data_IF_764071905839
#
_entry.id   IF_764071905839
#
_cell.length_a   1.000
_cell.length_b   1.000
_cell.length_c   1.000
_cell.angle_alpha   90.00
_cell.angle_beta   90.00
_cell.angle_gamma   90.00
#
_symmetry.space_group_name_H-M   'P 1'
#
loop_
_entity.id
_entity.type
_entity.pdbx_description
1 polymer ?
#
# COMPACT_ATOMS: atom_id res chain seq x y z
N UNK A 1 -18.92 19.81 -33.21
CA UNK A 1 -18.99 20.29 -31.65
C UNK A 1 -18.30 18.81 -31.09
N UNK A 2 -17.29 18.95 -30.00
CA UNK A 2 -17.03 17.85 -29.52
C UNK A 2 -17.30 17.64 -28.06
N UNK A 3 -18.12 16.53 -27.85
CA UNK A 3 -18.70 16.51 -26.68
C UNK A 3 -17.48 16.09 -25.75
N UNK A 4 -17.79 17.21 -24.72
CA UNK A 4 -16.76 17.04 -23.65
C UNK A 4 -17.50 16.37 -22.66
N UNK A 5 -16.33 15.25 -22.65
CA UNK A 5 -16.83 13.90 -21.47
C UNK A 5 -16.91 14.25 -20.04
N UNK A 6 -17.88 13.90 -19.40
CA UNK A 6 -17.82 14.43 -17.97
C UNK A 6 -17.63 13.37 -17.09
N UNK A 7 -16.82 13.16 -15.42
CA UNK A 7 -16.83 12.00 -14.97
C UNK A 7 -18.50 11.61 -13.90
N UNK A 8 -19.16 10.53 -14.13
CA UNK A 8 -20.29 9.93 -13.50
C UNK A 8 -20.62 10.35 -12.25
N UNK A 9 -19.28 10.35 -11.79
CA UNK A 9 -19.00 10.60 -9.81
C UNK A 9 -19.35 11.79 -9.58
N UNK A 10 -18.24 13.02 -9.95
CA UNK A 10 -18.14 14.38 -9.82
C UNK A 10 -18.43 15.41 -10.85
N UNK A 11 -18.93 14.30 -11.67
CA UNK A 11 -19.36 15.71 -12.91
C UNK A 11 -18.20 16.85 -13.69
N UNK A 12 -17.19 16.76 -13.29
CA UNK A 12 -15.67 16.99 -13.98
C UNK A 12 -15.62 16.76 -15.34
N UNK A 13 -15.32 17.59 -16.14
CA UNK A 13 -14.82 17.50 -16.92
C UNK A 13 -13.37 16.57 -17.39
N UNK A 14 -13.57 15.08 -18.35
CA UNK A 14 -12.39 14.26 -18.19
C UNK A 14 -11.29 14.91 -19.46
N UNK A 15 -10.37 14.65 -19.40
CA UNK A 15 -9.26 14.65 -20.58
C UNK A 15 -9.34 13.47 -21.51
N UNK A 16 -9.11 13.66 -22.69
CA UNK A 16 -9.00 12.74 -23.59
C UNK A 16 -7.94 11.65 -23.32
N UNK A 17 -8.30 10.66 -22.64
CA UNK A 17 -7.45 9.35 -22.33
C UNK A 17 -8.01 8.52 -23.43
N UNK A 18 -6.89 7.37 -23.65
CA UNK A 18 -7.08 6.34 -24.78
C UNK A 18 -6.66 5.16 -23.74
N UNK A 19 -6.65 5.38 -22.63
CA UNK A 19 -6.84 3.94 -21.72
C UNK A 19 -8.49 3.65 -21.37
N UNK A 20 -8.56 2.62 -21.48
CA UNK A 20 -9.75 1.53 -21.23
C UNK A 20 -10.24 1.73 -20.22
N UNK A 21 -9.42 1.74 -18.92
CA UNK A 21 -9.68 2.05 -17.32
C UNK A 21 -8.71 2.97 -16.87
N UNK A 22 -8.92 4.52 -16.34
CA UNK A 22 -8.33 5.38 -15.67
C UNK A 22 -9.29 6.05 -14.41
N UNK A 23 -8.50 6.93 -13.66
CA UNK A 23 -9.49 7.44 -12.65
C UNK A 23 -9.35 8.75 -12.36
N UNK A 24 -10.91 9.38 -12.18
CA UNK A 24 -10.87 10.60 -12.59
C UNK A 24 -9.75 11.60 -11.81
N UNK A 25 -9.62 12.29 -12.44
CA UNK A 25 -8.23 13.57 -11.73
C UNK A 25 -8.78 14.22 -10.55
N UNK A 26 -9.88 14.25 -10.30
CA UNK A 26 -10.65 15.50 -10.05
C UNK A 26 -11.60 14.74 -8.24
N UNK A 27 -11.88 13.27 -8.49
CA UNK A 27 -12.54 12.62 -7.31
C UNK A 27 -11.54 11.48 -7.31
N UNK A 28 -10.60 11.20 -7.68
CA UNK A 28 -10.06 9.75 -7.97
C UNK A 28 -10.73 8.35 -8.05
N UNK A 29 -12.16 8.91 -8.45
CA UNK A 29 -12.82 7.36 -8.84
C UNK A 29 -12.60 6.70 -10.05
N UNK A 30 -12.53 5.23 -10.02
CA UNK A 30 -12.15 4.79 -11.02
C UNK A 30 -13.33 4.53 -12.24
N UNK A 31 -12.42 4.95 -13.67
CA UNK A 31 -13.56 4.99 -14.72
C UNK A 31 -13.14 4.05 -15.91
N UNK A 32 -14.39 3.29 -16.32
CA UNK A 32 -14.20 2.30 -17.65
C UNK A 32 -14.88 3.13 -18.87
N UNK A 33 -14.23 3.14 -19.77
CA UNK A 33 -14.54 3.64 -21.20
C UNK A 33 -15.16 2.80 -21.99
N UNK A 34 -16.37 3.14 -21.63
CA UNK A 34 -17.41 2.23 -23.09
C UNK A 34 -18.22 2.96 -24.15
N UNK A 35 -18.32 2.87 -25.29
CA UNK A 35 -18.44 3.30 -26.27
C UNK A 35 -18.52 5.09 -25.99
N UNK A 36 -17.33 5.09 -26.25
CA UNK A 36 -16.93 6.02 -26.09
C UNK A 36 -17.66 7.37 -24.90
N UNK A 37 -18.24 6.64 -23.52
CA UNK A 37 -18.31 7.33 -22.51
C UNK A 37 -17.70 6.84 -21.64
N UNK A 38 -18.15 7.30 -20.22
CA UNK A 38 -17.53 7.13 -18.93
C UNK A 38 -18.53 6.10 -17.99
N UNK A 39 -18.17 5.40 -17.08
CA UNK A 39 -19.15 4.56 -16.41
C UNK A 39 -18.31 4.29 -15.05
N UNK A 40 -18.84 4.83 -13.82
CA UNK A 40 -17.90 3.89 -13.02
C UNK A 40 -17.81 2.95 -12.01
N UNK A 41 -16.52 2.32 -12.02
CA UNK A 41 -16.47 0.88 -11.87
C UNK A 41 -16.90 1.19 -10.15
N UNK A 42 -17.26 0.42 -9.92
CA UNK A 42 -18.40 -0.48 -8.16
C UNK A 42 -18.03 -1.53 -7.97
N UNK A 43 -17.86 -1.16 -6.04
CA UNK A 43 -17.39 -2.00 -5.38
C UNK A 43 -18.04 -3.56 -5.50
N UNK A 44 -18.18 -4.76 -5.52
CA UNK A 44 -19.32 -5.66 -6.04
C UNK A 44 -19.41 -5.85 -4.70
N UNK A 45 -18.64 -5.64 -3.65
CA UNK A 45 -19.51 -5.92 -2.42
C UNK A 45 -20.28 -4.68 -2.01
N UNK A 46 -20.32 -3.46 -2.01
CA UNK A 46 -20.79 -2.36 -1.56
C UNK A 46 -22.07 -1.74 -2.65
N UNK A 47 -21.23 -1.77 -4.12
CA UNK A 47 -21.86 -0.91 -5.01
C UNK A 47 -21.34 0.62 -4.93
N UNK A 48 -20.87 0.91 -3.89
CA UNK A 48 -19.60 2.40 -3.46
C UNK A 48 -18.81 2.21 -5.10
N UNK A 49 -18.62 3.63 -5.31
CA UNK A 49 -17.69 4.12 -6.31
C UNK A 49 -16.36 3.67 -5.90
N UNK A 50 -15.44 2.99 -6.81
CA UNK A 50 -14.11 2.25 -6.28
C UNK A 50 -12.97 4.01 -6.53
N UNK A 51 -12.45 3.79 -5.77
CA UNK A 51 -11.18 4.78 -6.19
C UNK A 51 -9.84 4.02 -5.68
N UNK A 52 -8.86 4.25 -6.84
CA UNK A 52 -7.54 4.38 -7.51
C UNK A 52 -6.29 5.05 -6.57
N UNK A 53 -5.56 4.92 -5.78
CA UNK A 53 -4.56 5.76 -5.49
C UNK A 53 -3.54 4.63 -6.32
N UNK A 54 -2.51 5.61 -6.86
CA UNK A 54 -1.25 5.23 -7.90
C UNK A 54 -1.29 4.42 -8.74
N UNK A 55 -0.43 3.38 -9.31
CA UNK A 55 -0.67 2.78 -10.80
C UNK A 55 -1.43 1.46 -10.73
N UNK A 56 -2.45 1.85 -11.61
CA UNK A 56 -3.62 0.38 -12.01
C UNK A 56 -2.81 -0.73 -12.32
N UNK A 57 -1.70 -0.07 -13.53
CA UNK A 57 -0.36 -1.21 -14.32
C UNK A 57 -0.24 -2.74 -12.88
N UNK A 58 0.03 -1.59 -11.91
CA UNK A 58 0.61 -2.53 -10.49
C UNK A 58 -0.28 -3.31 -10.22
N UNK A 59 -1.56 -2.62 -9.46
CA UNK A 59 -2.84 -3.44 -8.96
C UNK A 59 -3.05 -4.84 -9.05
N UNK A 60 -2.81 -5.80 -8.33
CA UNK A 60 -2.97 -7.09 -8.12
C UNK A 60 -4.74 -7.42 -7.52
N UNK A 61 -4.79 -6.40 -6.21
CA UNK A 61 -5.97 -6.18 -5.13
C UNK A 61 -6.48 -4.81 -4.95
N UNK A 62 -7.73 -4.25 -5.08
CA UNK A 62 -7.84 -3.36 -4.97
C UNK A 62 -9.25 -3.98 -3.34
N UNK A 63 -8.87 -3.45 -2.38
CA UNK A 63 -9.72 -3.53 -1.34
C UNK A 63 -10.50 -2.04 -0.83
N UNK A 64 -11.40 -2.46 -0.67
CA UNK A 64 -13.01 -0.89 -0.57
C UNK A 64 -12.92 -0.61 0.42
N UNK A 65 -12.47 0.82 0.33
CA UNK A 65 -12.19 1.84 1.81
C UNK A 65 -13.55 2.08 2.63
N UNK A 66 -14.94 1.26 2.11
CA UNK A 66 -16.19 1.52 2.42
C UNK A 66 -16.58 0.75 3.10
N UNK A 67 -16.07 -0.92 2.25
CA UNK A 67 -16.78 -2.52 3.02
C UNK A 67 -15.68 -3.12 3.43
N UNK A 68 -14.10 -2.91 3.04
CA UNK A 68 -13.84 -3.86 3.08
C UNK A 68 -13.53 -5.14 2.42
N UNK A 69 -14.25 -4.82 1.37
CA UNK A 69 -14.17 -5.60 0.41
C UNK A 69 -13.07 -6.20 -0.46
N UNK A 70 -12.29 -7.18 -0.45
CA UNK A 70 -10.90 -7.54 -1.27
C UNK A 70 -11.81 -7.62 -2.83
N UNK A 71 -10.94 -7.16 -4.17
CA UNK A 71 -11.52 -7.25 -4.96
C UNK A 71 -10.37 -7.81 -5.84
N UNK A 72 -10.32 -8.65 -7.28
CA UNK A 72 -8.60 -8.92 -7.60
C UNK A 72 -9.41 -8.05 -9.42
N UNK A 73 -8.04 -7.26 -9.00
CA UNK A 73 -7.81 -6.08 -10.07
C UNK A 73 -7.58 -6.65 -11.23
N UNK A 74 -6.98 -7.98 -11.33
CA UNK A 74 -6.76 -8.67 -12.79
C UNK A 74 -7.85 -9.43 -13.19
N UNK A 75 -9.21 -9.67 -12.88
CA UNK A 75 -10.29 -10.09 -13.18
C UNK A 75 -11.65 -9.53 -12.89
N UNK A 76 -11.66 -8.05 -13.46
CA UNK A 76 -12.18 -6.98 -13.89
C UNK A 76 -13.63 -6.62 -12.22
N UNK A 77 -12.49 -6.73 -11.54
CA UNK A 77 -12.66 -6.20 -9.70
C UNK A 77 -13.94 -7.70 -8.95
N UNK A 78 -13.74 -8.70 -9.34
CA UNK A 78 -14.20 -9.87 -9.14
C UNK A 78 -13.98 -10.08 -7.36
N UNK A 79 -15.17 -9.46 -6.34
CA UNK A 79 -14.55 -10.22 -4.92
C UNK A 79 -14.09 -11.02 -4.42
N UNK A 80 -13.20 -11.36 -3.64
CA UNK A 80 -12.73 -12.06 -3.06
C UNK A 80 -13.48 -12.66 -2.35
N UNK A 81 -13.18 -11.74 -0.94
CA UNK A 81 -13.28 -11.81 0.29
C UNK A 81 -13.67 -10.64 1.17
N UNK A 82 -14.37 -10.37 2.24
CA UNK A 82 -14.69 -9.44 2.69
C UNK A 82 -13.76 -9.49 4.30
N UNK A 83 -12.52 -8.30 4.85
CA UNK A 83 -12.80 -8.00 6.09
C UNK A 83 -14.08 -7.73 7.35
N UNK A 84 -14.58 -8.87 7.22
CA UNK A 84 -15.85 -8.45 8.39
C UNK A 84 -15.26 -8.27 9.69
N UNK A 85 -16.18 -7.78 10.68
CA UNK A 85 -16.22 -7.30 12.41
C UNK A 85 -14.65 -6.58 12.57
N UNK A 86 -14.09 -6.33 11.64
CA UNK A 86 -12.83 -5.31 11.72
C UNK A 86 -12.95 -3.66 12.35
N UNK A 87 -12.61 -3.14 13.64
CA UNK A 87 -12.48 -1.68 13.79
C UNK A 87 -11.48 -1.09 12.70
N UNK A 88 -11.64 -0.18 12.36
CA UNK A 88 -10.35 0.81 11.12
C UNK A 88 -9.32 0.98 12.72
N UNK A 89 -8.54 1.08 11.80
CA UNK A 89 -7.38 1.24 12.40
C UNK A 89 -7.12 2.86 13.36
N UNK A 90 -7.07 2.87 14.90
CA UNK A 90 -6.95 4.06 14.78
C UNK A 90 -5.74 4.95 14.36
N UNK A 91 -6.20 5.46 13.19
CA UNK A 91 -4.98 6.77 12.76
C UNK A 91 -5.24 7.56 12.30
N UNK A 92 -4.82 8.89 12.27
CA UNK A 92 -5.09 10.10 11.28
C UNK A 92 -4.77 9.90 9.71
N UNK A 93 -3.84 8.56 9.27
CA UNK A 93 -3.33 8.58 7.90
C UNK A 93 -4.15 7.72 6.79
N UNK A 94 -4.81 7.87 5.98
CA UNK A 94 -5.84 7.67 5.34
C UNK A 94 -5.63 6.99 4.11
N UNK A 95 -5.64 6.30 2.71
CA UNK A 95 -5.82 6.18 1.65
C UNK A 95 -6.35 7.63 0.42
N UNK A 96 -5.17 7.70 -0.19
CA UNK A 96 -5.62 9.24 -0.58
C UNK A 96 -5.21 10.05 0.03
N UNK A 97 -4.62 10.42 1.11
CA UNK A 97 -4.11 11.36 1.80
C UNK A 97 -2.66 11.81 0.82
N UNK A 98 -2.02 12.74 1.46
CA UNK A 98 -0.46 13.03 0.80
C UNK A 98 0.28 13.38 1.33
N UNK A 99 1.47 13.15 1.90
CA UNK A 99 2.44 13.87 2.76
C UNK A 99 3.57 14.04 1.42
N UNK A 100 4.70 15.06 2.53
CA UNK A 100 5.98 15.24 1.82
C UNK A 100 7.03 14.73 2.65
N UNK A 101 7.88 13.95 1.96
CA UNK A 101 9.30 13.21 2.95
C UNK A 101 10.63 14.03 1.61
N UNK A 102 11.23 14.22 2.31
CA UNK A 102 12.05 15.10 2.24
C UNK A 102 11.66 15.84 0.33
N UNK A 103 11.28 16.62 0.67
CA UNK A 103 10.70 17.47 -0.71
C UNK A 103 10.16 16.75 -1.65
N UNK A 104 9.83 15.20 -1.51
CA UNK A 104 8.79 14.38 -2.54
C UNK A 104 7.96 14.41 -2.09
N UNK A 105 6.11 14.31 -2.76
CA UNK A 105 5.40 14.33 -2.53
C UNK A 105 4.91 13.03 -3.03
N UNK A 106 4.02 11.99 -1.53
CA UNK A 106 3.88 10.67 -1.57
C UNK A 106 2.27 10.72 -1.46
N UNK A 107 1.41 9.91 -2.59
CA UNK A 107 0.50 9.31 -1.99
C UNK A 107 0.31 8.26 -1.42
N UNK A 108 -0.69 8.10 -0.41
CA UNK A 108 -0.68 6.32 0.75
C UNK A 108 -1.79 5.99 -0.23
N UNK A 109 -0.93 5.17 -0.87
CA UNK A 109 -2.11 3.88 -2.01
C UNK A 109 -2.66 2.65 -1.72
N UNK A 110 -2.08 2.17 0.14
CA UNK A 110 -2.76 1.56 1.04
C UNK A 110 -2.40 1.29 2.54
N UNK A 111 -3.34 0.70 3.26
CA UNK A 111 -2.97 0.54 4.54
C UNK A 111 -3.08 -0.52 4.82
N UNK A 112 -2.26 -1.53 5.50
CA UNK A 112 -2.25 -3.04 6.07
C UNK A 112 -2.25 -2.96 7.54
N UNK A 113 -2.72 -3.43 8.52
CA UNK A 113 -2.94 -3.41 9.64
C UNK A 113 -2.31 -5.11 9.74
N UNK A 114 -1.09 -5.15 10.50
CA UNK A 114 -0.53 -6.69 10.68
C UNK A 114 -0.63 -6.95 12.44
N UNK A 115 -0.68 -8.00 12.74
CA UNK A 115 -0.64 -8.50 14.14
C UNK A 115 -0.20 -9.59 13.85
N UNK A 116 1.24 -9.92 15.29
CA UNK A 116 2.06 -11.12 15.62
C UNK A 116 1.81 -10.96 16.87
N UNK A 117 1.71 -11.87 17.92
CA UNK A 117 2.14 -12.35 19.19
C UNK A 117 1.55 -11.15 20.21
N UNK A 118 0.88 -10.66 20.38
CA UNK A 118 0.68 -9.14 20.97
C UNK A 118 1.06 -7.58 20.57
N UNK A 119 1.83 -7.63 19.54
CA UNK A 119 2.29 -6.66 19.08
C UNK A 119 1.64 -6.18 17.56
N UNK A 120 0.94 -5.22 17.25
CA UNK A 120 0.21 -4.54 15.86
C UNK A 120 0.88 -3.36 15.13
N UNK A 121 1.27 -3.34 14.24
CA UNK A 121 1.53 -1.85 13.45
C UNK A 121 0.62 -1.91 12.24
N UNK A 122 1.17 -0.74 12.02
CA UNK A 122 0.12 -0.18 10.82
C UNK A 122 1.41 -0.13 9.68
N UNK A 123 1.57 -0.53 8.11
CA UNK A 123 2.09 -0.63 7.23
C UNK A 123 1.33 -0.10 6.21
N UNK A 124 1.88 1.04 5.37
CA UNK A 124 1.39 2.23 4.30
C UNK A 124 2.25 1.82 3.46
N UNK A 125 1.76 1.70 2.05
CA UNK A 125 2.01 1.76 0.52
C UNK A 125 2.18 3.26 0.49
N UNK A 126 3.30 3.62 0.16
CA UNK A 126 3.19 5.00 -0.25
C UNK A 126 3.56 4.95 -2.03
N UNK A 127 3.17 6.17 -2.84
CA UNK A 127 3.53 6.22 -4.35
C UNK A 127 3.65 7.74 -4.40
N UNK A 128 4.55 7.71 -5.43
CA UNK A 128 5.09 9.14 -6.28
C UNK A 128 5.58 9.07 -7.69
N UNK A 129 4.94 9.52 -8.48
CA UNK A 129 5.19 9.36 -9.93
C UNK A 129 6.92 9.53 -10.41
N UNK A 130 7.69 10.60 -9.63
CA UNK A 130 8.94 10.10 -9.58
C UNK A 130 9.75 9.83 -9.07
N UNK A 131 9.50 9.27 -7.71
CA UNK A 131 10.32 8.12 -6.40
C UNK A 131 9.77 6.59 -6.60
N UNK A 132 8.83 6.00 -7.20
CA UNK A 132 8.04 4.99 -7.67
C UNK A 132 7.44 4.54 -6.10
N UNK A 133 7.81 3.45 -5.47
CA UNK A 133 6.58 2.76 -4.42
C UNK A 133 8.11 2.71 -2.52
N UNK A 134 7.45 3.24 -1.91
CA UNK A 134 7.92 3.73 -0.69
C UNK A 134 6.79 2.76 0.47
N UNK A 135 7.20 2.59 1.82
CA UNK A 135 7.09 1.96 2.38
C UNK A 135 6.97 3.03 4.34
N UNK A 136 5.89 3.31 4.90
CA UNK A 136 5.72 3.64 5.78
C UNK A 136 5.05 2.77 7.02
N UNK A 137 5.81 2.30 8.29
CA UNK A 137 5.51 1.91 8.84
C UNK A 137 4.94 2.20 10.33
N UNK A 138 4.13 2.38 10.72
CA UNK A 138 3.93 3.04 12.05
C UNK A 138 3.84 2.11 13.07
N UNK A 139 4.55 1.79 14.05
CA UNK A 139 4.73 1.07 15.20
C UNK A 139 4.80 1.61 16.37
N UNK A 140 4.47 1.55 17.19
CA UNK A 140 4.62 2.27 19.20
C UNK A 140 4.77 3.47 18.89
N UNK A 141 3.99 4.01 17.95
CA UNK A 141 4.31 5.45 18.28
C UNK A 141 5.56 6.44 16.96
N UNK A 142 5.95 5.42 16.55
CA UNK A 142 7.36 5.95 15.68
C UNK A 142 6.68 5.38 14.26
N UNK A 143 7.70 6.55 13.60
CA UNK A 143 7.22 6.06 12.20
C UNK A 143 8.47 5.63 11.57
N UNK A 144 8.36 4.71 10.63
CA UNK A 144 10.05 3.89 10.32
C UNK A 144 9.84 4.65 8.70
N UNK A 145 10.27 5.23 7.82
CA UNK A 145 10.36 5.60 6.37
C UNK A 145 11.24 3.99 5.57
N UNK A 146 10.34 3.86 4.75
CA UNK A 146 11.22 2.56 3.49
C UNK A 146 11.62 2.81 2.51
N UNK A 147 12.25 3.14 1.93
CA UNK A 147 12.63 2.59 -0.16
C UNK A 147 12.67 1.34 -0.26
N UNK A 148 12.07 0.78 -1.19
CA UNK A 148 12.44 -0.62 -2.05
C UNK A 148 13.81 -0.53 -2.37
N UNK A 149 14.17 -1.63 -1.44
CA UNK A 149 16.15 -2.16 -1.94
C UNK A 149 15.86 -2.62 -2.72
N UNK A 150 16.25 -2.60 -4.67
CA UNK A 150 16.72 -3.14 -5.61
C UNK A 150 18.21 -4.15 -5.36
N UNK A 151 17.66 -5.18 -4.46
CA UNK A 151 18.87 -6.27 -4.71
C UNK A 151 18.57 -7.36 -4.09
N UNK A 152 19.58 -8.42 -5.40
CA UNK A 152 20.12 -10.16 -4.07
C UNK A 152 20.49 -9.59 -3.39
N UNK A 153 20.30 -10.17 -2.00
CA UNK A 153 20.62 -10.56 -0.84
C UNK A 153 21.71 -11.48 -0.79
N UNK A 154 22.88 -11.28 -0.40
CA UNK A 154 23.83 -12.69 -0.56
C UNK A 154 23.69 -13.90 0.52
N UNK A 155 23.18 -13.34 1.55
CA UNK A 155 22.52 -14.13 2.52
C UNK A 155 21.07 -14.29 2.83
N UNK A 156 20.83 -15.73 3.11
CA UNK A 156 19.63 -16.44 3.26
C UNK A 156 18.87 -15.97 4.56
N UNK A 157 18.75 -14.23 4.53
CA UNK A 157 18.22 -13.93 6.00
C UNK A 157 17.06 -14.63 6.79
N UNK A 158 16.27 -15.72 6.04
CA UNK A 158 15.46 -16.69 7.03
C UNK A 158 15.97 -17.57 7.79
N UNK A 159 17.29 -18.50 7.52
CA UNK A 159 17.97 -18.92 8.24
C UNK A 159 18.64 -18.52 9.55
N UNK A 160 18.88 -17.14 9.85
CA UNK A 160 19.04 -16.22 10.72
C UNK A 160 18.27 -16.41 11.64
N UNK A 161 18.61 -15.67 13.24
CA UNK A 161 17.40 -15.77 14.26
C UNK A 161 17.88 -14.74 14.86
N UNK A 162 17.14 -13.60 15.51
CA UNK A 162 17.02 -12.80 16.37
C UNK A 162 18.49 -12.01 17.10
N UNK A 163 19.30 -11.54 16.91
CA UNK A 163 21.08 -11.22 17.50
C UNK A 163 21.70 -11.09 16.49
N UNK A 164 21.48 -12.17 15.30
CA UNK A 164 22.43 -12.27 14.06
C UNK A 164 22.65 -11.10 13.32
N UNK A 165 23.84 -11.22 13.16
CA UNK A 165 24.08 -9.99 12.34
C UNK A 165 24.50 -10.36 10.57
N UNK A 166 23.97 -9.60 9.56
CA UNK A 166 23.81 -10.04 7.90
C UNK A 166 24.23 -8.57 7.24
N UNK A 167 25.06 -8.93 6.58
CA UNK A 167 24.97 -7.68 5.07
C UNK A 167 24.27 -7.39 4.12
N UNK A 168 23.84 -6.10 3.81
CA UNK A 168 22.79 -5.47 2.36
C UNK A 168 24.33 -4.74 1.92
N UNK A 169 24.28 -4.80 1.30
CA UNK A 169 25.86 -4.21 0.36
C UNK A 169 26.60 -3.98 1.60
N UNK A 170 27.13 -2.54 1.62
CA UNK A 170 28.19 -2.36 2.62
C UNK A 170 27.85 -2.30 3.97
N UNK A 171 26.87 -2.03 4.02
CA UNK A 171 26.06 -2.08 5.50
C UNK A 171 25.91 -3.71 6.26
N UNK A 172 25.98 -3.47 7.63
CA UNK A 172 25.80 -4.62 8.80
C UNK A 172 24.51 -4.31 9.57
N UNK A 173 23.41 -5.16 9.47
CA UNK A 173 22.15 -5.07 10.31
C UNK A 173 22.34 -5.86 11.23
N UNK A 174 21.73 -5.79 12.57
CA UNK A 174 21.46 -6.96 13.43
C UNK A 174 20.24 -7.13 13.44
N UNK A 175 19.52 -8.15 13.37
CA UNK A 175 18.58 -8.42 13.18
C UNK A 175 17.55 -8.05 14.96
N UNK A 176 16.63 -7.45 14.92
CA UNK A 176 15.87 -7.12 16.14
C UNK A 176 15.14 -8.37 16.43
N UNK A 177 13.94 -8.66 15.38
CA UNK A 177 12.34 -9.57 15.29
C UNK A 177 12.61 -9.90 14.06
N UNK A 178 11.77 -11.23 13.87
CA UNK A 178 10.96 -11.45 13.21
C UNK A 178 9.56 -11.86 13.59
N UNK A 179 8.88 -11.47 12.86
CA UNK A 179 7.44 -11.44 13.22
C UNK A 179 7.19 -12.52 12.19
N UNK A 180 5.56 -13.26 12.47
CA UNK A 180 4.75 -13.99 11.77
C UNK A 180 3.54 -13.50 11.44
N UNK A 181 3.00 -12.44 10.41
CA UNK A 181 1.77 -11.89 10.41
C UNK A 181 0.77 -12.47 10.17
N UNK A 182 -0.34 -11.71 10.79
CA UNK A 182 -1.86 -11.90 10.27
C UNK A 182 -1.64 -10.94 9.78
N UNK A 183 -2.62 -10.31 8.41
CA UNK A 183 -3.38 -9.35 8.14
C UNK A 183 -4.71 -9.10 9.03
N UNK A 184 -4.91 -8.10 9.83
CA UNK A 184 -6.35 -7.91 10.03
C UNK A 184 -7.00 -6.81 9.66
N UNK A 185 -6.65 -6.40 9.09
CA UNK A 185 -7.54 -5.23 8.18
C UNK A 185 -6.58 -4.61 7.12
N UNK A 186 -7.25 -4.56 6.07
CA UNK A 186 -7.08 -4.03 4.78
C UNK A 186 -7.52 -2.49 4.09
N UNK A 187 -6.75 -1.74 2.96
CA UNK A 187 -8.02 -0.95 2.44
C UNK A 187 -6.54 -0.38 0.95
N UNK A 188 -7.52 -0.07 0.49
CA UNK A 188 -6.58 0.50 -0.82
C UNK A 188 -6.01 -0.41 -2.13
N UNK A 189 -4.99 0.08 -2.87
CA UNK A 189 -4.36 -0.70 -3.78
C UNK A 189 -3.42 -1.28 -3.37
N UNK A 190 -3.12 -2.62 -3.55
CA UNK A 190 -1.94 -3.73 -3.39
C UNK A 190 -1.91 -3.92 -4.40
N UNK A 191 -0.23 -3.97 -4.72
CA UNK A 191 0.83 -4.36 -5.81
C UNK A 191 1.11 -6.02 -5.43
N UNK A 192 0.67 -6.69 -4.87
CA UNK A 192 0.43 -8.01 -3.83
C UNK A 192 -1.02 -8.34 -3.90
N UNK A 193 -0.93 -9.83 -4.13
CA UNK A 193 -2.30 -10.45 -3.64
C UNK A 193 -2.05 -11.27 -2.36
N UNK A 194 -2.94 -10.62 -1.48
CA UNK A 194 -2.98 -10.41 0.06
C UNK A 194 -4.27 -11.68 -0.12
N UNK A 195 -4.87 -12.24 1.40
CA UNK A 195 -5.60 -13.15 1.21
C UNK A 195 -6.14 -12.97 2.69
N UNK A 196 -7.06 -13.38 3.13
CA UNK A 196 -7.23 -13.49 4.70
C UNK A 196 -6.66 -14.75 5.76
N UNK A 197 -6.10 -14.11 6.89
CA UNK A 197 -5.60 -15.01 7.48
C UNK A 197 -3.86 -15.52 6.86
N UNK A 198 -3.65 -15.02 5.70
CA UNK A 198 -1.97 -15.14 5.15
C UNK A 198 -1.30 -14.45 6.40
N UNK A 199 -0.26 -15.54 6.79
CA UNK A 199 0.86 -16.08 7.78
C UNK A 199 2.04 -15.61 6.58
N UNK A 200 2.75 -14.51 6.74
CA UNK A 200 3.60 -13.80 6.42
C UNK A 200 4.77 -13.68 6.85
N UNK A 201 5.76 -13.83 7.36
CA UNK A 201 7.45 -13.80 8.18
C UNK A 201 7.56 -12.20 7.56
N UNK A 202 8.09 -11.78 8.26
CA UNK A 202 8.58 -10.62 8.34
C UNK A 202 10.03 -10.07 9.33
N UNK A 203 10.88 -8.92 8.39
CA UNK A 203 12.13 -9.11 9.47
C UNK A 203 12.36 -7.51 9.38
N UNK A 204 12.56 -7.51 10.89
CA UNK A 204 12.92 -6.21 11.69
C UNK A 204 14.85 -6.30 11.58
N UNK A 205 15.30 -5.38 11.21
CA UNK A 205 16.40 -5.28 11.82
C UNK A 205 17.49 -3.72 11.60
N UNK A 206 18.55 -3.62 12.20
CA UNK A 206 19.14 -2.05 12.63
C UNK A 206 19.90 -2.21 12.44
N UNK A 207 20.40 -0.84 11.76
CA UNK A 207 22.23 -0.17 12.18
C UNK A 207 22.06 1.00 12.56
N UNK A 208 22.31 1.08 13.71
CA UNK A 208 22.73 2.99 14.38
C UNK A 208 21.14 3.63 14.11
N UNK A 209 21.08 4.38 13.15
CA UNK A 209 20.10 4.74 12.81
C UNK A 209 19.05 4.61 11.66
N UNK A 210 19.65 3.63 11.02
CA UNK A 210 19.17 2.88 9.85
C UNK A 210 18.35 1.76 9.83
N UNK A 211 17.46 1.19 9.42
CA UNK A 211 16.40 0.20 9.80
C UNK A 211 16.27 -0.27 8.34
N UNK A 212 16.29 -1.53 8.37
CA UNK A 212 16.28 -2.60 7.40
C UNK A 212 14.73 -3.47 7.93
N UNK A 213 14.06 -3.75 6.67
CA UNK A 213 12.54 -4.48 6.96
C UNK A 213 12.70 -5.21 5.40
N UNK A 214 12.12 -6.19 5.64
CA UNK A 214 11.49 -7.26 4.74
C UNK A 214 10.10 -7.88 5.24
N UNK A 215 9.51 -8.18 3.55
CA UNK A 215 8.39 -8.77 3.67
C UNK A 215 8.01 -9.56 2.35
N UNK A 216 7.85 -11.13 3.54
CA UNK A 216 7.62 -11.85 2.28
C UNK A 216 5.94 -12.10 2.21
N UNK A 217 6.13 -12.55 0.53
CA UNK A 217 4.65 -12.78 0.37
C UNK A 217 4.67 -13.50 -0.84
N UNK A 218 3.81 -15.05 -0.76
CA UNK A 218 3.60 -15.94 -2.13
C UNK A 218 4.94 -16.40 -3.15
N UNK A 219 5.82 -16.50 -2.24
CA UNK A 219 7.48 -16.86 -2.74
C UNK A 219 8.30 -15.81 -3.28
N UNK A 220 7.78 -14.34 -3.06
CA UNK A 220 8.71 -13.06 -3.33
C UNK A 220 8.89 -12.81 -2.08
N UNK A 221 10.21 -12.02 -1.48
CA UNK A 221 10.52 -11.30 -0.64
C UNK A 221 10.77 -10.52 -1.35
N UNK A 222 10.50 -9.15 -0.28
CA UNK A 222 10.94 -7.77 -0.77
C UNK A 222 11.78 -7.07 0.23
N UNK A 223 12.62 -6.27 0.01
CA UNK A 223 13.37 -5.91 1.09
C UNK A 223 13.55 -3.95 0.88
N UNK A 224 13.56 -3.68 2.25
CA UNK A 224 13.25 -2.11 2.42
C UNK A 224 14.67 -1.83 3.24
N UNK A 225 15.40 -0.54 2.86
CA UNK A 225 16.00 -0.02 4.03
C UNK A 225 15.30 1.75 4.03
N UNK A 226 15.92 1.96 5.12
CA UNK A 226 14.89 3.04 5.58
C UNK A 226 15.23 3.62 7.27
N UNK A 227 15.12 4.68 7.62
CA UNK A 227 15.27 4.94 8.93
C UNK A 227 13.40 5.63 9.38
N UNK A 228 13.78 6.20 10.75
CA UNK A 228 12.90 6.63 11.17
C UNK A 228 12.77 7.73 11.08
N UNK A 229 11.44 8.68 11.24
CA UNK A 229 11.03 9.89 10.88
C UNK A 229 10.56 10.75 12.44
N UNK A 230 11.36 11.51 12.31
CA UNK A 230 10.02 12.31 13.41
C UNK A 230 9.60 13.27 12.45
N UNK A 231 7.83 13.47 13.88
CA UNK A 231 7.30 14.47 13.29
C UNK A 231 6.08 14.17 12.05
N UNK A 232 5.99 12.66 11.51
CA UNK A 232 4.96 12.35 10.56
C UNK A 232 3.59 12.92 10.16
N UNK A 233 3.05 12.93 11.55
CA UNK A 233 1.59 13.58 11.41
C UNK A 233 1.34 15.34 11.57
N UNK A 234 2.59 15.98 11.58
CA UNK A 234 2.14 17.24 11.47
C UNK A 234 2.43 18.04 9.80
N UNK A 235 2.50 16.70 8.64
CA UNK A 235 2.85 17.14 7.45
C UNK A 235 2.11 16.69 6.08
N UNK A 236 0.90 16.41 7.20
CA UNK A 236 -0.21 15.85 6.24
C UNK A 236 -1.46 17.28 5.76
N UNK A 237 -1.41 17.23 4.42
CA UNK A 237 -2.68 18.44 3.81
C UNK A 237 -4.15 17.04 3.62
N UNK A 238 -4.82 18.01 4.76
CA UNK A 238 -6.51 17.62 3.46
C UNK A 238 -6.90 17.48 1.89
#
# INVERSE_FOLDING_TARGET
>A
MLSTRKCPQCKATLDKSTASVQNCQYCQTLLLQVNEAFSTIKCKGCSAPLKLEGELSNSKILVCTYCSTAMDSEHEFKALYTFTNIQKPNSRLEVGMRMSIEGIEYAIVSLIVYRSRGSEWLDFTLYSKGSKYAKLLKKEGKYLFFNKELGNMEENIWLLKAGDIFKVQDTSFQIEKFYFTEIYYAVGNMSSKINQNQRNKQCLAKNDSTWFYSAYSLNNVTYYVGRELDEVEQTFKD
#
